data_IF_953508675428
#
_entry.id   IF_953508675428
#
_cell.length_a   1.000
_cell.length_b   1.000
_cell.length_c   1.000
_cell.angle_alpha   90.00
_cell.angle_beta   90.00
_cell.angle_gamma   90.00
#
_symmetry.space_group_name_H-M   'P 1'
#
loop_
_entity.id
_entity.type
_entity.pdbx_description
1 polymer ?
#
# COMPACT_ATOMS: atom_id res chain seq x y z
N UNK A 1 7.85 13.55 4.51
CA UNK A 1 8.31 13.18 3.15
C UNK A 1 7.36 12.42 2.23
N UNK A 2 7.80 13.00 1.17
CA UNK A 2 6.83 12.43 -0.23
C UNK A 2 6.98 11.01 -0.59
N UNK A 3 6.11 10.00 -0.43
CA UNK A 3 6.76 8.56 -0.72
C UNK A 3 6.34 8.75 -2.47
N UNK A 4 5.49 9.14 -3.19
CA UNK A 4 5.44 9.12 -4.52
C UNK A 4 5.07 10.75 -4.73
N UNK A 5 5.65 10.96 -6.13
CA UNK A 5 4.97 11.98 -6.84
C UNK A 5 3.90 11.77 -7.64
N UNK A 6 2.71 13.21 -8.34
CA UNK A 6 2.24 13.04 -8.78
C UNK A 6 2.74 13.12 -10.06
N UNK A 7 2.29 12.61 -11.15
CA UNK A 7 2.94 12.89 -12.29
C UNK A 7 2.88 14.41 -12.74
N UNK A 8 3.80 14.89 -12.82
CA UNK A 8 3.99 16.20 -13.32
C UNK A 8 3.44 16.47 -14.71
N UNK A 9 2.25 17.00 -14.93
CA UNK A 9 2.18 17.59 -15.93
C UNK A 9 2.81 17.95 -17.57
N UNK A 10 3.44 17.81 -17.46
CA UNK A 10 3.99 18.60 -18.53
C UNK A 10 3.74 17.23 -19.58
N UNK A 11 3.70 16.37 -19.21
CA UNK A 11 3.20 15.43 -20.00
C UNK A 11 3.17 15.54 -21.31
N UNK A 12 3.81 16.01 -21.49
CA UNK A 12 4.20 15.79 -22.96
C UNK A 12 4.77 14.92 -23.25
N UNK A 13 5.54 14.37 -22.61
CA UNK A 13 7.23 13.47 -22.75
C UNK A 13 6.23 11.94 -23.52
N UNK A 14 6.13 11.74 -24.31
CA UNK A 14 5.52 10.37 -24.92
C UNK A 14 6.43 9.19 -24.73
N UNK A 15 7.48 9.67 -23.88
CA UNK A 15 8.28 8.77 -23.66
C UNK A 15 8.39 8.24 -22.08
N UNK A 16 7.90 9.20 -21.44
CA UNK A 16 7.71 9.15 -19.94
C UNK A 16 7.41 7.61 -19.30
N UNK A 17 8.34 7.29 -18.33
CA UNK A 17 7.74 6.03 -17.80
C UNK A 17 6.74 6.33 -16.79
N UNK A 18 5.48 5.20 -17.20
CA UNK A 18 4.13 5.38 -16.28
C UNK A 18 4.60 4.60 -15.33
N UNK A 19 4.96 4.57 -14.40
CA UNK A 19 4.05 3.22 -13.05
C UNK A 19 3.48 3.40 -12.50
N UNK A 20 2.45 2.44 -11.98
CA UNK A 20 1.69 1.94 -11.41
C UNK A 20 1.57 1.34 -10.28
N UNK A 21 1.31 1.80 -9.23
CA UNK A 21 1.42 1.11 -7.79
C UNK A 21 0.32 0.81 -6.90
N UNK A 22 0.15 -0.55 -6.36
CA UNK A 22 -0.81 -0.93 -5.67
C UNK A 22 -0.35 -1.89 -4.85
N UNK A 23 -0.88 -1.86 -3.33
CA UNK A 23 -0.93 -2.55 -2.46
C UNK A 23 -2.41 -3.04 -1.96
N UNK A 24 -2.27 -4.25 -1.69
CA UNK A 24 -3.14 -5.18 -1.19
C UNK A 24 -2.91 -5.43 0.24
N UNK A 25 -3.35 -5.13 1.23
CA UNK A 25 -3.35 -5.27 2.46
C UNK A 25 -4.39 -5.91 3.14
N UNK A 26 -4.03 -7.38 3.59
CA UNK A 26 -5.13 -8.05 3.46
C UNK A 26 -5.00 -8.60 5.06
N UNK A 27 -5.81 -10.09 5.80
CA UNK A 27 -5.68 -10.50 6.89
C UNK A 27 -4.62 -10.91 7.22
N UNK A 28 -3.31 -11.93 6.23
CA UNK A 28 -2.67 -12.12 6.43
C UNK A 28 -1.51 -11.84 5.99
N UNK A 29 -1.75 -11.02 5.18
CA UNK A 29 -0.70 -10.45 4.73
C UNK A 29 -0.66 -9.34 3.49
N UNK A 30 0.45 -8.61 3.68
CA UNK A 30 0.52 -7.38 2.81
C UNK A 30 1.62 -7.49 0.90
N UNK A 31 0.67 -7.05 0.36
CA UNK A 31 1.26 -7.31 -0.89
C UNK A 31 1.49 -5.99 -1.84
N UNK A 32 2.86 -5.80 -2.34
CA UNK A 32 3.21 -4.55 -3.53
C UNK A 32 2.94 -4.91 -4.58
N UNK A 33 2.76 -4.18 -5.79
CA UNK A 33 2.97 -4.70 -6.89
C UNK A 33 3.54 -3.53 -8.01
N UNK A 34 4.66 -3.24 -8.29
CA UNK A 34 4.87 -1.92 -9.23
C UNK A 34 5.10 -2.43 -10.46
N UNK A 35 4.19 -1.94 -11.74
CA UNK A 35 3.74 -1.93 -12.74
C UNK A 35 4.37 -1.43 -13.85
N UNK A 36 4.53 -1.06 -15.12
CA UNK A 36 4.57 -0.58 -15.95
C UNK A 36 3.52 -1.13 -17.24
N UNK A 37 2.47 0.07 -17.68
CA UNK A 37 1.77 -0.53 -18.96
C UNK A 37 2.46 -1.03 -19.73
N UNK A 38 2.52 -1.25 -20.96
CA UNK A 38 2.22 -1.95 -22.21
C UNK A 38 1.05 -1.43 -23.23
N UNK A 39 1.40 -1.68 -24.29
CA UNK A 39 -0.16 -1.02 -25.49
C UNK A 39 -1.17 -2.04 -24.91
N UNK A 40 -0.90 -3.42 -24.20
CA UNK A 40 -2.24 -4.64 -24.41
C UNK A 40 -1.59 -5.08 -23.13
N UNK A 41 -1.42 -4.84 -21.77
CA UNK A 41 -0.86 -5.26 -20.40
C UNK A 41 0.01 -4.64 -19.81
N UNK A 42 0.37 -5.53 -18.88
CA UNK A 42 1.20 -4.69 -17.93
C UNK A 42 2.53 -4.98 -18.08
N UNK A 43 3.35 -4.82 -17.48
CA UNK A 43 4.95 -5.27 -17.30
C UNK A 43 5.14 -5.45 -15.50
N UNK A 44 5.24 -6.26 -14.80
CA UNK A 44 4.95 -6.00 -13.77
C UNK A 44 7.06 -5.99 -13.72
N UNK A 45 7.10 -4.94 -12.74
CA UNK A 45 8.70 -4.73 -12.77
C UNK A 45 9.31 -5.30 -11.52
N UNK A 46 8.55 -4.83 -10.26
CA UNK A 46 8.68 -5.35 -8.75
C UNK A 46 7.69 -5.61 -7.97
N UNK A 47 7.80 -6.70 -7.32
CA UNK A 47 7.14 -6.85 -5.93
C UNK A 47 7.72 -7.13 -4.74
N UNK A 48 6.90 -7.26 -3.50
CA UNK A 48 6.90 -7.18 -2.23
C UNK A 48 5.91 -7.97 -1.48
N UNK A 49 6.22 -8.92 -0.71
CA UNK A 49 5.31 -9.48 -0.18
C UNK A 49 5.29 -9.75 1.32
N UNK A 50 4.94 -9.68 2.05
CA UNK A 50 4.98 -9.85 3.50
C UNK A 50 4.13 -10.69 4.47
N UNK A 51 4.14 -11.50 5.36
CA UNK A 51 2.87 -11.99 6.24
C UNK A 51 3.05 -10.97 7.34
N UNK A 52 1.87 -10.38 7.49
CA UNK A 52 1.67 -9.51 8.67
C UNK A 52 1.07 -9.75 9.72
N UNK A 53 -0.36 -10.83 9.18
CA UNK A 53 -1.45 -11.48 10.10
C UNK A 53 -1.94 -10.52 11.03
N UNK A 54 -2.38 -9.14 9.98
CA UNK A 54 -2.96 -8.21 10.99
C UNK A 54 -4.31 -8.46 11.45
N UNK A 55 -4.56 -9.68 10.63
CA UNK A 55 -6.01 -10.05 11.65
C UNK A 55 -6.32 -11.15 12.92
N UNK A 56 -4.53 -10.80 13.62
CA UNK A 56 -4.28 -11.75 14.03
C UNK A 56 -5.19 -11.63 15.86
N UNK A 57 -6.03 -12.36 16.74
CA UNK A 57 -6.48 -11.92 17.38
C UNK A 57 -8.10 -11.15 16.87
N UNK A 58 -8.21 -10.87 16.26
CA UNK A 58 -9.56 -9.82 15.64
C UNK A 58 -10.94 -11.13 15.98
N UNK A 59 -11.05 -12.05 16.08
CA UNK A 59 -12.12 -12.98 16.29
C UNK A 59 -12.65 -12.21 17.46
N UNK A 60 -11.49 -12.27 18.50
CA UNK A 60 -11.76 -12.44 19.66
C UNK A 60 -11.73 -11.00 20.15
N UNK A 61 -10.81 -10.10 19.70
CA UNK A 61 -11.03 -8.85 20.36
C UNK A 61 -11.81 -7.45 19.40
N UNK A 62 -12.06 -8.08 17.96
CA UNK A 62 -12.88 -7.23 17.22
C UNK A 62 -12.22 -6.03 16.91
N UNK A 63 -10.98 -5.58 17.59
CA UNK A 63 -10.00 -4.81 16.87
C UNK A 63 -8.45 -5.32 16.64
N UNK A 64 -8.02 -4.35 16.15
CA UNK A 64 -6.16 -4.99 15.25
C UNK A 64 -5.67 -4.61 17.17
N UNK A 65 -4.87 -5.58 17.13
CA UNK A 65 -3.69 -5.98 18.01
C UNK A 65 -2.43 -4.77 18.13
N UNK A 66 -2.10 -4.28 19.02
CA UNK A 66 -1.16 -3.03 18.75
C UNK A 66 0.13 -3.63 18.15
N UNK A 67 0.11 -4.74 18.48
CA UNK A 67 1.58 -6.29 18.06
C UNK A 67 1.42 -6.43 16.21
N UNK A 68 0.14 -6.69 16.15
CA UNK A 68 -0.54 -6.74 14.86
C UNK A 68 0.17 -5.67 13.82
N UNK A 69 -0.83 -4.61 14.48
CA UNK A 69 -0.66 -3.01 13.79
C UNK A 69 0.98 -2.60 13.56
N UNK A 70 1.73 -3.10 14.27
CA UNK A 70 3.55 -2.41 14.82
C UNK A 70 3.85 -3.54 13.04
N UNK A 71 3.37 -4.43 13.04
CA UNK A 71 4.20 -5.36 12.38
C UNK A 71 3.69 -4.90 10.61
N UNK A 72 2.57 -4.54 10.96
CA UNK A 72 2.21 -4.69 9.56
C UNK A 72 2.69 -3.31 9.51
N UNK A 73 2.49 -2.12 10.29
CA UNK A 73 3.12 -0.89 9.67
C UNK A 73 4.50 -0.77 8.98
N UNK A 74 5.33 -1.73 9.78
CA UNK A 74 6.55 -2.14 9.27
C UNK A 74 7.28 -2.77 8.20
N UNK A 75 5.71 -3.18 7.49
CA UNK A 75 6.03 -3.91 6.22
C UNK A 75 5.74 -3.05 5.43
N UNK A 76 4.23 -2.08 6.01
CA UNK A 76 4.11 -0.71 4.82
C UNK A 76 5.24 0.21 4.64
N UNK A 77 5.69 0.61 5.47
CA UNK A 77 7.47 1.79 5.36
C UNK A 77 8.13 0.94 3.78
N UNK A 78 8.42 -0.67 3.97
CA UNK A 78 8.98 -0.76 3.19
C UNK A 78 8.55 -0.60 2.04
N UNK A 79 7.19 -0.87 1.60
CA UNK A 79 6.47 -0.58 0.78
C UNK A 79 6.83 0.85 -0.17
N UNK A 80 6.33 1.51 1.03
CA UNK A 80 6.41 3.36 0.69
C UNK A 80 8.22 3.15 0.05
N UNK A 81 9.42 2.99 0.81
CA UNK A 81 10.13 3.23 0.42
C UNK A 81 10.67 2.81 -0.86
N UNK A 82 10.12 1.26 -1.69
CA UNK A 82 9.75 0.41 -2.58
C UNK A 82 9.21 1.81 -3.97
N UNK A 83 8.11 2.29 -3.48
CA UNK A 83 7.06 2.98 -3.98
C UNK A 83 8.47 4.54 -4.69
N UNK A 84 9.05 4.55 -3.37
CA UNK A 84 9.63 6.14 -3.84
C UNK A 84 10.52 5.82 -4.99
N UNK A 85 11.10 4.96 -4.96
CA UNK A 85 12.12 4.29 -5.89
C UNK A 85 12.02 4.40 -7.32
N UNK A 86 10.75 3.86 -7.73
CA UNK A 86 9.93 4.11 -8.58
C UNK A 86 8.86 5.31 -9.26
N UNK A 87 8.95 6.93 -8.34
CA UNK A 87 8.63 7.89 -8.35
C UNK A 87 9.16 8.31 -9.69
N UNK A 88 8.22 9.02 -10.84
CA UNK A 88 6.65 9.24 -10.08
C UNK A 88 5.83 8.27 -10.26
N UNK A 89 4.80 8.12 -9.98
CA UNK A 89 3.91 7.17 -9.74
C UNK A 89 2.91 8.00 -10.70
N UNK A 90 2.42 7.20 -11.96
CA UNK A 90 1.40 7.83 -12.17
C UNK A 90 -0.19 7.12 -11.76
N UNK A 91 -0.08 6.24 -11.21
CA UNK A 91 -1.54 5.39 -10.97
C UNK A 91 -1.34 4.95 -9.55
N UNK A 92 -1.74 5.24 -8.53
CA UNK A 92 -1.84 3.96 -7.30
C UNK A 92 -3.03 3.88 -6.63
N UNK A 93 -3.22 2.33 -6.30
CA UNK A 93 -4.19 2.25 -5.54
C UNK A 93 -3.49 1.29 -4.42
N UNK A 94 -4.30 1.78 -3.27
CA UNK A 94 -3.51 1.11 -1.60
C UNK A 94 -4.57 0.79 -0.74
N UNK A 95 -5.22 -0.50 -1.24
CA UNK A 95 -6.78 -0.99 -0.41
C UNK A 95 -6.21 -1.99 0.81
N UNK A 96 -7.49 -1.70 1.73
CA UNK A 96 -6.81 -2.79 3.44
C UNK A 96 -8.53 -3.47 3.21
N UNK A 97 -8.60 -5.23 3.39
CA UNK A 97 -9.71 -5.80 3.33
C UNK A 97 -10.11 -6.12 4.62
N UNK A 98 -10.44 -7.34 4.79
CA UNK A 98 -11.60 -7.73 5.20
C UNK A 98 -11.01 -7.61 6.76
N UNK A 99 -9.84 -7.48 7.34
CA UNK A 99 -9.50 -7.48 8.75
C UNK A 99 -9.60 -5.66 8.76
N UNK A 100 -9.62 -5.07 8.15
CA UNK A 100 -9.76 -3.33 8.47
C UNK A 100 -11.35 -3.33 8.23
N UNK A 101 -12.20 -4.16 7.62
CA UNK A 101 -13.33 -3.79 7.84
C UNK A 101 -13.89 -4.46 8.97
N UNK A 102 -13.67 -5.12 9.46
CA UNK A 102 -14.19 -5.87 10.86
C UNK A 102 -13.53 -5.08 11.97
N UNK A 103 -12.70 -4.56 12.15
CA UNK A 103 -12.36 -4.00 13.21
C UNK A 103 -12.92 -3.16 13.64
N UNK A 104 -13.30 -2.24 14.87
CA UNK A 104 -13.40 -1.41 15.46
C UNK A 104 -12.10 -0.36 14.96
N UNK A 105 -11.33 -0.62 15.21
CA UNK A 105 -10.13 0.56 15.39
C UNK A 105 -9.12 0.76 14.31
N UNK A 106 -9.97 0.28 13.22
CA UNK A 106 -9.38 0.31 11.39
C UNK A 106 -8.93 1.44 11.45
N UNK A 107 -10.06 2.50 11.86
CA UNK A 107 -9.59 4.14 11.08
C UNK A 107 -8.56 4.73 11.65
N UNK A 108 -8.28 4.53 13.10
CA UNK A 108 -7.34 4.90 13.97
C UNK A 108 -5.76 4.21 13.36
N UNK A 109 -5.95 2.55 13.24
CA UNK A 109 -4.67 2.04 12.33
C UNK A 109 -4.64 2.87 10.69
N UNK A 110 -5.54 3.01 9.71
CA UNK A 110 -5.58 3.43 9.02
C UNK A 110 -4.57 5.15 9.02
N UNK A 111 -5.07 5.75 9.96
CA UNK A 111 -4.50 7.21 10.43
C UNK A 111 -2.79 7.01 10.80
N UNK A 112 -2.65 6.10 11.38
CA UNK A 112 -1.15 6.15 11.81
C UNK A 112 -0.75 5.24 10.88
N UNK A 113 -0.98 4.45 9.88
CA UNK A 113 -0.23 4.37 8.70
C UNK A 113 0.17 5.60 7.99
N UNK A 114 -0.83 6.68 7.84
CA UNK A 114 -0.63 7.69 6.86
C UNK A 114 0.74 8.95 7.52
N UNK A 115 0.72 8.53 9.14
CA UNK A 115 1.15 9.69 9.72
C UNK A 115 2.62 9.14 9.58
N UNK A 116 2.66 8.07 9.33
CA UNK A 116 4.24 7.11 9.61
C UNK A 116 4.65 6.60 7.97
N UNK A 117 3.63 6.63 6.96
CA UNK A 117 4.16 5.93 5.67
C UNK A 117 3.76 7.10 4.76
N UNK A 118 3.28 7.79 5.07
CA UNK A 118 2.52 8.64 4.02
C UNK A 118 1.38 7.88 3.13
N UNK A 119 1.01 6.79 3.39
CA UNK A 119 0.05 5.64 2.70
C UNK A 119 -1.01 5.80 2.75
N UNK A 120 -2.08 5.94 1.68
CA UNK A 120 -3.53 6.25 2.15
C UNK A 120 -4.34 5.36 1.91
N UNK A 121 -4.39 4.57 2.39
CA UNK A 121 -5.26 3.29 2.40
C UNK A 121 -6.82 3.16 2.28
N UNK A 122 -7.35 3.17 1.36
CA UNK A 122 -8.69 3.41 1.37
C UNK A 122 -9.10 0.92 2.00
N UNK A 123 -10.41 1.70 2.61
CA UNK A 123 -10.77 0.04 2.75
C UNK A 123 -11.94 -0.37 2.27
N UNK A 124 -11.94 -1.58 1.21
CA UNK A 124 -12.56 -2.03 0.36
C UNK A 124 -13.45 -3.07 1.08
#
# INVERSE_FOLDING_TARGET
MQKYKKFSRGGKDENAVRNYAAIDLGTNSCRLVIASPTPTSFHIIETFSRITRLGEGIIKENELSREASRRTIKALKICSEIISEYAPIHRARFVATAACRRAKNCRDFLSEVKRQTGLNLEII
#
